data_IF_674338306840
#
_entry.id   IF_674338306840
#
_cell.length_a   1.000
_cell.length_b   1.000
_cell.length_c   1.000
_cell.angle_alpha   90.00
_cell.angle_beta   90.00
_cell.angle_gamma   90.00
#
_symmetry.space_group_name_H-M   'P 1'
#
loop_
_entity.id
_entity.type
_entity.pdbx_description
1 polymer ?
#
# COMPACT_ATOMS: atom_id res chain seq x y z
N UNK A 1 29.06 1.05 -0.07
CA UNK A 1 27.62 1.15 -0.38
C UNK A 1 26.90 1.01 0.52
N UNK A 2 25.91 2.05 1.13
CA UNK A 2 25.64 1.60 1.88
C UNK A 2 24.21 0.90 1.73
N UNK A 3 24.59 -0.20 2.26
CA UNK A 3 23.34 -1.51 2.17
C UNK A 3 21.72 -1.03 3.23
N UNK A 4 20.89 -0.15 2.45
CA UNK A 4 19.72 0.09 3.20
C UNK A 4 18.76 -1.17 3.55
N UNK A 5 18.33 -1.06 4.80
CA UNK A 5 17.42 -1.95 5.01
C UNK A 5 16.26 -2.15 4.47
N UNK A 6 15.72 -3.85 4.34
CA UNK A 6 14.37 -3.75 3.10
C UNK A 6 13.62 -3.97 4.21
N UNK A 7 12.14 -3.89 3.14
CA UNK A 7 10.82 -3.96 4.10
C UNK A 7 10.16 -4.94 3.42
N UNK A 8 10.26 -5.96 4.38
CA UNK A 8 9.70 -7.73 4.31
C UNK A 8 8.03 -7.28 4.59
N UNK A 9 7.42 -7.59 3.50
CA UNK A 9 5.47 -7.41 3.84
C UNK A 9 4.73 -8.71 4.28
N UNK A 10 5.44 -9.88 4.65
CA UNK A 10 4.94 -10.49 5.76
C UNK A 10 4.90 -10.19 7.24
N UNK A 11 6.38 -9.33 7.55
CA UNK A 11 6.60 -8.68 9.08
C UNK A 11 5.69 -7.46 9.45
N UNK A 12 5.34 -6.79 8.14
CA UNK A 12 4.32 -5.56 8.54
C UNK A 12 2.74 -6.30 8.61
N UNK A 13 2.41 -7.14 7.51
CA UNK A 13 1.18 -7.60 8.07
C UNK A 13 0.51 -8.26 9.56
N UNK A 14 1.83 -8.82 9.90
CA UNK A 14 1.73 -9.24 11.31
C UNK A 14 1.74 -8.46 12.31
N UNK A 15 2.41 -7.41 11.64
CA UNK A 15 2.65 -6.50 12.55
C UNK A 15 1.11 -4.97 12.65
N UNK A 16 0.62 -5.21 11.69
CA UNK A 16 -1.26 -4.52 11.46
C UNK A 16 -1.77 -5.61 11.66
N UNK A 17 -1.50 -6.78 11.83
CA UNK A 17 -2.50 -8.07 12.59
C UNK A 17 -2.74 -8.20 13.53
N UNK A 18 -1.40 -7.61 14.84
CA UNK A 18 -1.14 -7.55 16.40
C UNK A 18 -1.73 -6.36 16.53
N UNK A 19 -1.95 -5.56 15.80
CA UNK A 19 -2.47 -3.99 16.47
C UNK A 19 -3.92 -4.21 16.17
N UNK A 20 -4.73 -4.95 15.37
CA UNK A 20 -5.84 -5.16 14.87
C UNK A 20 -6.44 -5.78 15.85
N UNK A 21 -5.70 -6.71 16.57
CA UNK A 21 -6.24 -7.97 17.51
C UNK A 21 -6.46 -6.86 18.92
N UNK A 22 -5.56 -5.98 19.01
CA UNK A 22 -5.52 -5.29 20.33
C UNK A 22 -6.67 -4.29 20.27
N UNK A 23 -6.56 -3.45 19.14
CA UNK A 23 -7.78 -2.73 19.18
C UNK A 23 -9.23 -3.06 19.27
N UNK A 24 -9.34 -4.26 18.54
CA UNK A 24 -10.88 -5.15 18.85
C UNK A 24 -10.68 -6.14 19.35
N UNK A 25 -11.68 -6.72 20.81
CA UNK A 25 -11.55 -8.22 21.19
C UNK A 25 -12.40 -8.77 20.66
N UNK A 26 -12.05 -8.61 19.04
CA UNK A 26 -12.55 -9.86 18.14
C UNK A 26 -12.48 -11.15 18.31
N UNK A 27 -13.52 -11.95 19.07
CA UNK A 27 -13.11 -12.79 18.93
C UNK A 27 -13.12 -13.47 17.70
N UNK A 28 -11.78 -14.32 18.10
CA UNK A 28 -11.52 -15.77 16.72
C UNK A 28 -12.20 -16.23 16.95
N UNK A 29 -13.03 -16.46 17.18
CA UNK A 29 -14.36 -17.59 17.98
C UNK A 29 -15.61 -17.27 16.68
N UNK A 30 -15.42 -17.42 15.35
CA UNK A 30 -16.33 -18.40 14.69
C UNK A 30 -16.44 -18.42 13.12
N UNK A 31 -15.56 -18.97 12.90
CA UNK A 31 -14.50 -19.47 11.82
C UNK A 31 -15.05 -20.60 11.67
N UNK A 32 -15.80 -21.10 10.70
CA UNK A 32 -16.50 -22.48 10.00
C UNK A 32 -15.50 -23.13 9.39
N UNK A 33 -13.94 -22.94 9.90
CA UNK A 33 -13.13 -24.13 9.59
C UNK A 33 -12.35 -25.09 10.65
N UNK A 34 -12.18 -26.04 10.46
CA UNK A 34 -11.54 -26.46 11.15
C UNK A 34 -9.89 -25.73 11.91
N UNK A 35 -9.86 -24.91 13.11
CA UNK A 35 -8.79 -24.27 13.00
C UNK A 35 -7.56 -24.82 13.49
N UNK A 36 -7.58 -26.32 13.56
CA UNK A 36 -6.49 -27.00 14.21
C UNK A 36 -5.44 -27.23 12.88
N UNK A 37 -6.54 -27.49 11.56
CA UNK A 37 -5.18 -27.67 10.00
C UNK A 37 -4.88 -26.07 10.01
N UNK A 38 -5.08 -25.04 10.40
CA UNK A 38 -5.01 -23.73 9.64
C UNK A 38 -3.86 -23.20 10.56
N UNK A 39 -2.70 -22.53 10.80
CA UNK A 39 -1.51 -21.49 11.52
C UNK A 39 -2.17 -20.53 11.35
N UNK A 40 -2.73 -20.11 12.38
CA UNK A 40 -3.10 -18.66 12.70
C UNK A 40 -2.23 -17.43 12.13
N UNK A 41 -1.21 -17.49 12.63
CA UNK A 41 -0.39 -16.55 11.73
C UNK A 41 -0.29 -16.53 10.18
N UNK A 42 -0.73 -17.39 9.08
CA UNK A 42 -1.20 -16.94 7.96
C UNK A 42 -2.65 -16.66 7.66
N UNK A 43 -3.12 -16.32 8.48
CA UNK A 43 -4.76 -16.02 8.48
C UNK A 43 -4.71 -14.55 8.61
N UNK A 44 -5.26 -13.86 7.94
CA UNK A 44 -5.55 -12.54 7.48
C UNK A 44 -6.72 -11.76 7.07
N UNK A 45 -6.99 -10.88 7.93
CA UNK A 45 -8.88 -10.08 7.28
C UNK A 45 -8.46 -9.33 6.40
N UNK A 46 -9.28 -8.90 5.42
CA UNK A 46 -9.49 -8.52 4.20
C UNK A 46 -8.99 -7.16 4.37
N UNK A 47 -9.29 -6.23 5.67
CA UNK A 47 -8.93 -5.22 6.06
C UNK A 47 -7.37 -5.17 6.85
N UNK A 48 -6.68 -5.77 7.03
CA UNK A 48 -5.50 -5.79 7.26
C UNK A 48 -4.60 -5.78 5.78
N UNK A 49 -4.63 -6.45 4.93
CA UNK A 49 -4.20 -6.47 3.95
C UNK A 49 -4.64 -5.33 3.11
N UNK A 50 -6.12 -4.38 3.37
CA UNK A 50 -6.35 -3.30 2.63
C UNK A 50 -5.73 -2.18 3.26
N UNK A 51 -5.59 -2.53 4.43
CA UNK A 51 -4.03 -1.47 5.06
C UNK A 51 -2.89 -1.50 4.53
N UNK A 52 -2.27 -2.67 4.47
CA UNK A 52 -1.10 -3.13 3.78
C UNK A 52 -1.51 -2.27 2.38
N UNK A 53 -2.00 -2.84 1.81
CA UNK A 53 -2.04 -2.61 -0.06
C UNK A 53 -1.74 -0.78 0.08
N UNK A 54 -2.93 -0.08 0.82
CA UNK A 54 -3.07 1.08 0.65
C UNK A 54 -1.20 1.88 0.88
N UNK A 55 -0.92 1.33 2.33
CA UNK A 55 0.30 1.98 2.70
C UNK A 55 1.51 1.74 1.54
N UNK A 56 1.71 0.72 1.52
CA UNK A 56 2.47 0.70 0.15
C UNK A 56 2.18 0.43 -1.41
N UNK A 57 1.10 1.11 -1.69
CA UNK A 57 0.62 1.17 -2.97
C UNK A 57 0.76 -0.23 -3.50
N UNK A 58 0.29 -0.77 -2.90
CA UNK A 58 0.07 -2.37 -3.85
C UNK A 58 -1.33 -3.02 -4.02
N UNK A 59 -1.78 -4.06 -4.85
CA UNK A 59 -3.06 -4.00 -5.52
C UNK A 59 -3.60 -5.33 -4.82
N UNK A 60 -4.05 -6.13 -4.31
CA UNK A 60 -4.96 -7.41 -4.24
C UNK A 60 -6.19 -7.68 -5.05
N UNK A 61 -5.47 -8.55 -5.95
CA UNK A 61 -6.32 -9.16 -7.38
C UNK A 61 -6.02 -10.67 -7.51
N UNK A 62 -6.96 -11.05 -8.38
CA UNK A 62 -7.30 -12.54 -8.52
C UNK A 62 -6.11 -12.98 -9.45
N UNK A 63 -5.29 -13.91 -8.99
CA UNK A 63 -4.46 -14.81 -9.72
C UNK A 63 -4.38 -14.52 -11.29
N UNK A 64 -5.42 -14.49 -11.93
CA UNK A 64 -5.43 -14.44 -13.43
C UNK A 64 -5.25 -13.45 -13.70
N UNK A 65 -4.88 -12.29 -13.09
CA UNK A 65 -4.77 -10.98 -13.61
C UNK A 65 -3.51 -10.99 -13.62
N UNK A 66 -2.62 -11.50 -12.93
CA UNK A 66 -1.00 -11.29 -12.52
C UNK A 66 -0.43 -11.88 -13.35
N UNK A 67 0.41 -11.04 -13.96
CA UNK A 67 1.20 -10.95 -15.06
C UNK A 67 2.63 -11.74 -14.57
N UNK A 68 3.39 -11.33 -14.07
CA UNK A 68 4.57 -12.20 -13.62
C UNK A 68 4.32 -13.50 -13.05
N UNK A 69 6.07 -14.19 -13.15
CA UNK A 69 5.61 -15.75 -13.24
C UNK A 69 5.51 -15.98 -11.80
N UNK A 70 4.70 -16.96 -11.46
CA UNK A 70 4.60 -17.57 -10.34
C UNK A 70 5.69 -19.02 -9.95
N UNK A 71 6.64 -19.03 -9.08
CA UNK A 71 7.40 -20.30 -9.76
C UNK A 71 6.49 -21.50 -8.64
N UNK A 72 7.20 -22.31 -9.29
CA UNK A 72 7.22 -23.49 -8.99
C UNK A 72 7.30 -24.31 -7.69
N UNK A 73 7.97 -23.32 -6.40
CA UNK A 73 7.45 -23.37 -5.23
C UNK A 73 6.44 -22.95 -4.37
N UNK A 74 5.96 -21.58 -5.10
CA UNK A 74 4.25 -21.25 -4.76
C UNK A 74 3.12 -22.20 -5.81
N UNK A 75 3.29 -22.94 -6.28
CA UNK A 75 2.91 -23.86 -6.95
C UNK A 75 2.23 -25.19 -6.05
N UNK A 76 3.63 -25.54 -5.77
CA UNK A 76 3.92 -27.06 -5.07
C UNK A 76 2.90 -26.70 -3.40
N UNK A 77 2.97 -25.60 -2.96
CA UNK A 77 2.86 -25.22 -1.63
C UNK A 77 0.89 -24.63 -1.73
N UNK A 78 0.70 -24.18 -2.61
CA UNK A 78 -0.14 -24.35 -3.16
C UNK A 78 -0.86 -26.08 -3.67
N UNK A 79 -0.76 -26.54 -3.74
CA UNK A 79 -1.15 -28.42 -4.08
C UNK A 79 -1.32 -28.55 -2.65
N UNK A 80 -0.16 -28.59 -1.75
CA UNK A 80 0.14 -29.00 -0.71
C UNK A 80 -1.18 -28.45 0.02
N UNK A 81 -1.76 -27.58 0.40
CA UNK A 81 -2.69 -26.74 0.77
C UNK A 81 -3.79 -27.15 0.51
N UNK A 82 -4.55 -27.75 -1.24
CA UNK A 82 -5.37 -27.91 -1.73
C UNK A 82 -5.52 -29.57 -1.22
N UNK A 83 -4.48 -30.39 -0.82
CA UNK A 83 -4.33 -31.91 -0.65
C UNK A 83 -5.01 -31.78 0.74
N UNK A 84 -4.50 -31.02 1.38
CA UNK A 84 -5.19 -30.82 3.10
C UNK A 84 -6.27 -30.17 3.49
N UNK A 85 -6.94 -29.64 2.15
CA UNK A 85 -8.24 -28.85 1.89
C UNK A 85 -9.41 -29.38 0.83
N UNK A 86 -9.46 -30.45 0.13
CA UNK A 86 -9.74 -30.91 -0.35
C UNK A 86 -11.40 -30.20 -0.75
N UNK A 87 -12.09 -29.78 0.46
CA UNK A 87 -13.75 -29.44 -0.08
C UNK A 87 -13.44 -28.22 -0.10
N UNK A 88 -12.60 -27.43 -0.23
CA UNK A 88 -12.52 -26.01 -0.57
C UNK A 88 -12.55 -25.22 -2.04
N UNK A 89 -13.35 -24.72 -2.61
CA UNK A 89 -12.84 -23.79 -4.13
C UNK A 89 -12.72 -22.57 -3.49
N UNK A 90 -11.43 -22.71 -4.34
CA UNK A 90 -10.38 -21.92 -3.98
C UNK A 90 -9.92 -20.34 -4.25
N UNK A 91 -10.75 -20.15 -4.68
CA UNK A 91 -10.34 -18.67 -4.98
C UNK A 91 -8.86 -17.92 -4.75
N UNK A 92 -8.10 -17.46 -5.89
CA UNK A 92 -6.24 -17.22 -5.38
C UNK A 92 -6.30 -15.50 -5.78
N UNK A 93 -5.64 -15.51 -4.63
CA UNK A 93 -5.65 -13.64 -5.14
C UNK A 93 -4.38 -13.43 -4.89
N UNK A 94 -3.17 -12.40 -5.24
CA UNK A 94 -2.30 -12.18 -5.26
C UNK A 94 -1.78 -10.29 -4.78
N UNK A 95 -1.64 -10.74 -3.49
CA UNK A 95 -0.86 -9.35 -3.46
C UNK A 95 0.38 -8.57 -3.86
N UNK A 96 0.40 -7.74 -4.21
CA UNK A 96 2.21 -7.30 -5.12
C UNK A 96 1.69 -5.96 -6.04
N UNK A 97 2.82 -5.12 -6.14
CA UNK A 97 2.92 -3.62 -6.70
C UNK A 97 2.02 -3.77 -8.13
N UNK A 98 1.43 -2.34 -8.38
CA UNK A 98 0.49 -2.41 -9.24
C UNK A 98 1.36 -2.14 -10.77
N UNK A 99 3.00 -2.42 -11.09
CA UNK A 99 3.56 -3.13 -11.97
C UNK A 99 3.66 -3.85 -12.14
N UNK A 100 3.47 -5.15 -11.30
CA UNK A 100 3.39 -6.61 -11.37
C UNK A 100 2.13 -6.91 -12.25
N UNK A 101 1.22 -6.03 -12.37
CA UNK A 101 0.27 -6.61 -12.78
C UNK A 101 0.17 -6.03 -14.67
N UNK A 102 1.31 -5.03 -14.78
CA UNK A 102 1.23 -4.67 -16.07
C UNK A 102 2.55 -5.51 -16.88
N UNK A 103 4.03 -5.74 -16.08
CA UNK A 103 5.09 -5.58 -16.46
C UNK A 103 5.89 -6.53 -15.55
N UNK A 104 6.39 -7.71 -16.16
CA UNK A 104 7.55 -8.56 -15.67
C UNK A 104 8.49 -8.35 -14.64
N UNK A 105 8.00 -7.78 -13.47
CA UNK A 105 9.15 -7.08 -12.54
C UNK A 105 9.03 -8.10 -11.60
N UNK A 106 9.94 -7.82 -10.52
CA UNK A 106 10.38 -8.49 -9.37
C UNK A 106 10.04 -7.91 -7.99
N UNK A 107 8.58 -8.13 -7.86
CA UNK A 107 8.78 -6.95 -6.07
C UNK A 107 7.56 -8.09 -5.80
N UNK A 108 8.63 -8.66 -4.58
CA UNK A 108 7.28 -9.15 -3.26
C UNK A 108 5.83 -9.59 -3.61
N UNK A 109 5.69 -10.61 -4.81
CA UNK A 109 4.12 -10.88 -4.80
C UNK A 109 3.85 -11.75 -3.12
N UNK A 110 3.21 -11.58 -2.48
CA UNK A 110 2.05 -12.65 -1.65
C UNK A 110 1.24 -13.60 -2.49
N UNK A 111 1.05 -14.77 -2.47
CA UNK A 111 -0.62 -15.39 -2.76
C UNK A 111 -1.06 -15.70 -2.05
N UNK A 112 -2.42 -15.15 -1.78
CA UNK A 112 -3.70 -16.21 -0.86
C UNK A 112 -4.25 -16.53 -1.42
N UNK A 113 -5.04 -18.05 -0.31
CA UNK A 113 -6.38 -18.41 -0.83
C UNK A 113 -7.45 -17.55 0.04
N UNK A 114 -8.32 -17.05 -0.51
CA UNK A 114 -9.66 -16.72 0.13
C UNK A 114 -10.42 -18.23 0.87
N UNK A 115 -10.54 -17.32 1.82
CA UNK A 115 -11.53 -18.46 2.85
C UNK A 115 -12.90 -17.74 3.62
N UNK A 116 -14.09 -18.18 4.03
CA UNK A 116 -14.90 -17.34 4.42
C UNK A 116 -14.75 -16.11 5.15
N UNK A 117 -15.57 -15.54 5.73
CA UNK A 117 -16.38 -14.36 6.33
C UNK A 117 -14.93 -13.37 6.24
N UNK A 118 -14.65 -12.97 4.71
CA UNK A 118 -13.89 -11.74 4.36
C UNK A 118 -11.87 -12.67 4.60
N UNK A 119 -11.93 -13.66 5.50
CA UNK A 119 -10.36 -14.23 5.58
C UNK A 119 -9.73 -14.59 4.74
N UNK A 120 -8.84 -14.01 4.32
CA UNK A 120 -7.30 -15.14 3.62
C UNK A 120 -6.17 -15.50 3.88
N UNK A 121 -5.94 -16.88 3.26
CA UNK A 121 -4.73 -17.79 4.12
C UNK A 121 -3.23 -17.54 3.56
N UNK A 122 -2.50 -17.08 4.15
CA UNK A 122 -1.34 -16.92 2.96
C UNK A 122 -0.47 -17.88 2.79
N UNK A 123 -1.00 -18.34 0.98
CA UNK A 123 0.10 -19.60 1.14
C UNK A 123 1.57 -19.40 1.04
N UNK A 124 1.77 -18.68 0.30
CA UNK A 124 3.51 -18.26 -0.13
C UNK A 124 3.88 -16.83 -0.55
N UNK A 125 4.99 -16.11 -0.18
CA UNK A 125 5.59 -15.18 -0.50
C UNK A 125 6.77 -15.34 -1.09
N UNK A 126 7.12 -14.59 -2.56
CA UNK A 126 8.20 -14.69 -3.21
C UNK A 126 8.17 -13.49 -3.80
N UNK A 127 10.22 -13.32 -4.41
CA UNK A 127 10.36 -12.56 -4.76
C UNK A 127 11.18 -11.25 -3.82
N UNK A 128 11.88 -10.24 -4.04
CA UNK A 128 12.52 -9.46 -3.33
C UNK A 128 11.69 -8.21 -2.42
N UNK A 129 12.32 -8.32 -1.10
CA UNK A 129 11.97 -6.53 0.05
C UNK A 129 11.49 -5.94 -1.16
N UNK A 130 11.01 -5.26 -0.39
CA UNK A 130 10.42 -3.63 -0.53
C UNK A 130 11.29 -3.00 -0.37
N UNK A 131 11.68 -1.74 -1.10
CA UNK A 131 12.46 -0.50 -0.66
C UNK A 131 11.83 -0.11 0.47
N UNK A 132 12.79 0.45 1.72
CA UNK A 132 12.64 0.81 2.96
C UNK A 132 11.41 2.03 2.78
N UNK A 133 11.74 2.64 2.16
CA UNK A 133 11.37 4.46 2.06
C UNK A 133 10.09 4.03 0.86
N UNK A 134 9.69 3.14 0.57
CA UNK A 134 8.54 2.79 0.02
C UNK A 134 7.56 3.67 0.48
N UNK A 135 7.11 3.38 1.53
CA UNK A 135 6.35 3.85 2.67
C UNK A 135 6.04 5.28 2.54
N UNK A 136 7.45 5.64 2.05
CA UNK A 136 7.48 7.19 2.63
C UNK A 136 6.98 8.17 1.26
N UNK A 137 7.84 7.39 0.21
CA UNK A 137 7.50 7.86 -0.82
C UNK A 137 6.00 7.69 -1.75
N UNK A 138 5.53 7.04 -1.44
CA UNK A 138 3.78 6.61 -1.45
C UNK A 138 2.77 7.28 -0.67
N UNK A 139 3.30 8.10 0.66
CA UNK A 139 2.79 8.25 1.58
C UNK A 139 1.73 9.55 0.95
N UNK A 140 2.05 10.64 0.46
CA UNK A 140 1.09 12.02 -0.44
C UNK A 140 0.46 10.94 -0.84
N UNK A 141 0.09 9.87 -1.65
CA UNK A 141 -0.91 9.13 -2.83
C UNK A 141 -1.82 8.62 -1.68
N UNK A 142 -1.95 8.43 -0.63
CA UNK A 142 -2.63 7.61 -0.06
C UNK A 142 -3.97 7.90 0.21
N UNK A 143 -4.38 9.31 0.22
CA UNK A 143 -5.84 10.26 0.31
C UNK A 143 -5.78 11.51 0.07
N UNK A 144 -6.97 12.20 -0.19
CA UNK A 144 -6.90 13.44 -0.52
C UNK A 144 -6.22 14.66 0.85
N UNK A 145 -6.32 14.30 1.84
CA UNK A 145 -5.63 14.70 2.99
C UNK A 145 -4.35 14.53 2.83
N UNK A 146 -3.88 13.42 2.99
CA UNK A 146 -2.39 13.43 2.69
C UNK A 146 -1.73 14.56 1.43
N UNK A 147 -2.19 14.44 0.45
CA UNK A 147 -1.83 14.97 -0.61
C UNK A 147 -1.83 16.50 -0.10
N UNK A 148 -3.21 16.80 0.40
CA UNK A 148 -3.27 18.44 0.66
C UNK A 148 -1.96 19.05 1.83
N UNK A 149 -1.86 17.96 3.00
CA UNK A 149 -0.97 18.17 4.03
C UNK A 149 0.57 17.85 3.32
N UNK A 150 1.37 17.23 1.98
CA UNK A 150 2.34 17.31 1.84
C UNK A 150 2.01 18.05 0.29
N UNK A 151 0.91 19.36 -0.06
CA UNK A 151 1.43 20.32 -0.76
C UNK A 151 1.62 21.60 0.35
N UNK A 152 1.20 21.57 1.37
CA UNK A 152 1.11 22.52 2.55
C UNK A 152 2.77 22.50 3.44
N UNK A 153 3.39 21.41 3.29
CA UNK A 153 4.76 21.17 3.47
C UNK A 153 5.58 21.14 2.91
N UNK A 154 5.52 20.78 1.23
CA UNK A 154 6.79 21.35 0.74
C UNK A 154 6.26 22.59 0.11
N UNK A 155 5.11 23.36 -0.07
CA UNK A 155 5.38 25.06 -0.09
C UNK A 155 5.97 26.03 1.17
N UNK A 156 5.76 25.11 2.33
CA UNK A 156 6.01 25.51 3.65
C UNK A 156 8.04 25.81 3.49
N UNK A 157 8.60 24.83 2.50
CA UNK A 157 9.94 24.29 2.88
C UNK A 157 10.21 24.98 1.84
N UNK A 158 9.64 25.27 0.41
CA UNK A 158 10.24 26.03 -0.83
C UNK A 158 10.09 27.66 -0.12
N UNK A 159 8.72 28.08 0.72
CA UNK A 159 9.04 29.61 1.25
C UNK A 159 10.11 29.62 2.11
N UNK A 160 10.55 29.01 2.82
CA UNK A 160 11.87 28.80 3.92
C UNK A 160 13.12 29.16 3.05
N UNK A 161 12.80 28.54 1.60
CA UNK A 161 14.08 28.59 1.16
C UNK A 161 14.33 29.85 0.16
N UNK A 162 13.36 30.55 0.04
CA UNK A 162 13.11 31.72 -0.61
C UNK A 162 13.65 33.00 -0.19
N UNK A 163 14.41 33.70 -0.85
CA UNK A 163 15.07 34.97 -0.48
C UNK A 163 13.66 35.47 0.14
N UNK A 164 14.22 37.14 1.05
CA UNK A 164 13.47 37.73 1.79
C UNK A 164 13.11 38.83 0.56
N UNK A 165 12.13 39.91 0.33
CA UNK A 165 11.81 41.00 -0.42
C UNK A 165 11.12 40.27 -1.89
N UNK A 166 10.94 39.19 -1.81
CA UNK A 166 9.90 38.65 -2.67
C UNK A 166 9.00 39.65 -3.13
N UNK A 167 8.32 39.67 -1.63
CA UNK A 167 6.78 40.53 -1.77
C UNK A 167 7.19 41.20 -0.45
N UNK A 168 7.63 42.42 -0.42
CA UNK A 168 7.48 43.71 0.21
C UNK A 168 6.69 43.93 0.97
N UNK A 169 6.50 44.20 2.37
CA UNK A 169 5.45 44.72 2.94
C UNK A 169 6.28 45.32 4.17
N UNK A 170 6.31 46.77 4.19
CA UNK A 170 6.77 47.76 4.89
C UNK A 170 6.70 47.09 6.37
N UNK A 171 7.72 46.65 7.11
CA UNK A 171 7.65 46.31 9.14
C UNK A 171 7.45 45.30 9.09
N UNK A 172 6.60 44.46 8.22
CA UNK A 172 6.40 43.21 8.69
C UNK A 172 6.94 42.13 8.14
N UNK A 173 7.62 41.19 8.75
CA UNK A 173 8.19 39.82 8.33
C UNK A 173 7.15 38.92 7.95
N UNK A 174 6.64 38.90 8.86
CA UNK A 174 5.42 37.30 8.94
C UNK A 174 4.70 37.72 8.16
N UNK A 175 4.19 39.18 7.35
CA UNK A 175 2.72 39.15 6.24
C UNK A 175 3.58 38.78 5.09
N UNK A 176 5.04 39.32 4.92
CA UNK A 176 5.74 38.97 3.56
C UNK A 176 5.93 37.55 3.58
N UNK A 177 6.36 36.79 5.07
CA UNK A 177 6.79 35.17 4.66
C UNK A 177 5.26 34.19 4.25
N UNK A 178 4.26 35.17 5.05
CA UNK A 178 2.63 34.65 4.65
C UNK A 178 2.65 34.63 3.34
N UNK A 179 2.49 36.22 2.62
CA UNK A 179 2.13 36.31 1.01
C UNK A 179 2.98 35.27 0.26
N UNK A 180 4.13 35.02 -0.04
CA UNK A 180 5.11 34.08 -0.68
C UNK A 180 4.68 33.04 -0.21
N UNK A 181 4.30 32.49 0.79
CA UNK A 181 3.63 31.29 1.16
C UNK A 181 2.51 31.16 0.43
N UNK A 182 1.58 31.56 0.01
CA UNK A 182 0.24 31.49 -0.44
C UNK A 182 0.62 31.74 -2.00
N UNK A 183 1.37 32.39 -2.37
CA UNK A 183 2.05 32.47 -3.78
C UNK A 183 2.32 30.74 -4.41
N UNK A 184 3.32 30.70 -3.84
CA UNK A 184 3.95 29.13 -3.89
C UNK A 184 3.15 28.52 -3.81
N UNK A 185 2.08 28.24 -2.48
CA UNK A 185 0.47 27.13 -2.29
C UNK A 185 0.07 27.00 -3.39
N UNK A 186 -0.31 28.07 -3.93
CA UNK A 186 -1.01 28.33 -5.36
C UNK A 186 -0.45 27.50 -6.24
N UNK A 187 1.02 27.98 -6.40
CA UNK A 187 1.91 27.21 -7.70
C UNK A 187 1.73 26.15 -7.57
N UNK A 188 2.00 25.36 -6.41
CA UNK A 188 2.35 23.72 -6.27
C UNK A 188 0.89 23.19 -6.21
N UNK A 189 -0.47 23.84 -6.32
CA UNK A 189 -1.11 22.86 -6.30
C UNK A 189 -1.41 23.28 -7.68
N UNK A 190 -1.42 23.84 -8.56
CA UNK A 190 -1.33 24.15 -9.87
C UNK A 190 -0.86 23.11 -10.46
N UNK A 191 0.33 22.67 -10.66
CA UNK A 191 1.80 21.86 -10.90
C UNK A 191 1.25 20.50 -10.19
N UNK A 192 0.54 20.20 -9.18
CA UNK A 192 0.04 18.92 -8.55
C UNK A 192 -1.31 18.18 -9.65
N UNK A 193 -2.13 19.40 -9.05
CA UNK A 193 -3.69 19.32 -10.37
C UNK A 193 -3.60 18.86 -11.95
N UNK A 194 -2.08 19.48 -12.30
CA UNK A 194 -1.91 18.95 -14.06
C UNK A 194 -1.33 17.95 -13.88
N UNK A 195 -0.39 17.34 -12.80
CA UNK A 195 0.21 16.15 -13.44
C UNK A 195 -0.99 15.11 -13.03
N UNK A 196 -2.05 15.41 -11.32
CA UNK A 196 -2.69 14.50 -10.96
C UNK A 196 -3.93 14.15 -12.37
N UNK A 197 -4.22 14.74 -13.19
CA UNK A 197 -5.52 15.24 -14.44
C UNK A 197 -4.28 14.39 -15.42
N UNK A 198 -3.13 14.22 -15.77
CA UNK A 198 -2.54 14.49 -17.00
C UNK A 198 -2.31 12.86 -16.61
N UNK A 199 -1.74 12.39 -15.65
CA UNK A 199 -1.52 11.29 -15.55
C UNK A 199 -2.69 10.22 -15.18
N UNK A 200 -3.78 10.57 -15.06
CA UNK A 200 -5.59 9.57 -14.63
C UNK A 200 -4.97 9.15 -13.31
N UNK A 201 -4.30 9.58 -12.24
CA UNK A 201 -3.51 8.80 -10.97
C UNK A 201 -4.63 8.62 -10.05
N UNK A 202 -5.60 7.38 -9.64
CA UNK A 202 -5.80 7.37 -8.44
C UNK A 202 -5.27 7.44 -7.03
N UNK A 203 -5.65 7.95 -5.93
CA UNK A 203 -5.01 7.31 -4.43
C UNK A 203 -5.06 5.69 -4.11
N UNK A 204 -4.21 5.41 -3.43
CA UNK A 204 -3.90 4.17 -3.07
C UNK A 204 -5.37 3.30 -2.45
N UNK A 205 -6.16 4.62 -1.90
CA UNK A 205 -7.88 4.11 -1.08
C UNK A 205 -8.03 2.99 -2.47
N UNK A 206 -8.72 3.87 -3.33
CA UNK A 206 -9.37 3.64 -4.65
C UNK A 206 -8.75 2.71 -5.73
N UNK A 207 -7.46 2.50 -5.55
CA UNK A 207 -6.86 1.69 -6.56
C UNK A 207 -6.69 -0.21 -5.90
N UNK A 208 -5.82 -0.20 -4.88
CA UNK A 208 -6.06 -1.68 -3.97
C UNK A 208 -6.77 -2.68 -4.51
N UNK A 209 -7.64 -3.03 -4.59
CA UNK A 209 -8.82 -4.02 -5.11
C UNK A 209 -9.59 -3.45 -6.38
N UNK A 210 -8.89 -2.78 -7.09
CA UNK A 210 -8.91 -1.93 -8.38
C UNK A 210 -8.59 -3.04 -9.71
N UNK A 211 -10.18 -3.93 -10.63
CA UNK A 211 -9.36 -4.00 -11.62
C UNK A 211 -8.42 -3.81 -12.96
N UNK A 212 -9.58 -2.52 -13.03
CA UNK A 212 -8.58 -1.96 -14.13
C UNK A 212 -7.46 -0.45 -13.89
N UNK A 213 -6.97 -0.49 -14.37
CA UNK A 213 -5.71 0.54 -14.24
C UNK A 213 -6.20 1.89 -14.10
N UNK A 214 -7.03 2.28 -14.85
CA UNK A 214 -7.87 4.10 -14.40
C UNK A 214 -8.70 3.92 -13.08
#
# INVERSE_FOLDING_TARGET
>A
MINLPKTNLYYELLTVKKRSNKDENKSIFKLKFNPSKLRSEKLFHVEDIRKICIDYRLRFLDVKLFKGKIPNEAIKKLEEFKNQHKNLDLELKIMAPSKLFELENYDDPLLFAKLEDGYYYLIHKWGNDLSFFRKLKVWPYKNLINILVFISLISLLITALVPGNIFYYKGNPGAEFFITFLFILKSVIAIFIYYGFSLGKNFNEFIWNRKYFN
#
